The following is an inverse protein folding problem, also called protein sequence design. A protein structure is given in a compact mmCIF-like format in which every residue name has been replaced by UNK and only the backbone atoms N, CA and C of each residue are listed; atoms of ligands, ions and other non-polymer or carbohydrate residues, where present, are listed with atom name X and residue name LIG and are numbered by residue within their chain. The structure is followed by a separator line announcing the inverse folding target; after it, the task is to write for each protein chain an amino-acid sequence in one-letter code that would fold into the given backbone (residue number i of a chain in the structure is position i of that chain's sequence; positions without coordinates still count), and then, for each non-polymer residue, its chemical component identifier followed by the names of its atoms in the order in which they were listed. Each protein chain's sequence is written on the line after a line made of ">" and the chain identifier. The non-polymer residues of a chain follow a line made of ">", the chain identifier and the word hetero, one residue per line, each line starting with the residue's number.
data_IF_130715167193
#
_entry.id   IF_130715167193
#
_cell.length_a   1.000
_cell.length_b   1.000
_cell.length_c   1.000
_cell.angle_alpha   90.00
_cell.angle_beta   90.00
_cell.angle_gamma   90.00
#
_symmetry.space_group_name_H-M   'P 1'
#
loop_
_entity.id
_entity.type
_entity.pdbx_description
1 polymer ?
#
# COMPACT_ATOMS: atom_id res chain seq x y z
N UNK A 1 -18.17 45.40 -53.84
CA UNK A 1 -17.40 43.98 -53.43
C UNK A 1 -17.85 43.66 -52.22
N UNK A 2 -17.93 44.64 -51.02
CA UNK A 2 -18.01 44.45 -49.66
C UNK A 2 -19.35 43.06 -48.95
N UNK A 3 -20.30 43.42 -50.10
CA UNK A 3 -21.54 42.67 -49.83
C UNK A 3 -21.03 41.16 -49.94
N UNK A 4 -20.38 40.97 -50.65
CA UNK A 4 -20.30 39.28 -51.23
C UNK A 4 -19.36 38.62 -50.46
N UNK A 5 -18.44 39.66 -49.79
CA UNK A 5 -17.40 39.01 -48.85
C UNK A 5 -18.20 38.99 -47.51
N UNK A 6 -18.86 39.59 -47.02
CA UNK A 6 -20.13 39.13 -45.57
C UNK A 6 -21.18 38.45 -46.15
N UNK A 7 -21.27 38.04 -47.44
CA UNK A 7 -22.35 36.80 -47.58
C UNK A 7 -21.32 35.54 -47.26
N UNK A 8 -20.06 35.53 -48.12
CA UNK A 8 -19.37 34.55 -47.55
C UNK A 8 -18.82 34.26 -46.33
N UNK A 9 -18.54 34.99 -45.45
CA UNK A 9 -18.33 35.00 -43.86
C UNK A 9 -19.57 34.30 -42.99
N UNK A 10 -20.47 34.67 -43.77
CA UNK A 10 -21.94 34.57 -43.18
C UNK A 10 -22.13 33.09 -43.64
N UNK A 11 -22.13 32.50 -44.17
CA UNK A 11 -22.03 31.25 -45.02
C UNK A 11 -21.34 30.01 -44.59
N UNK A 12 -19.34 30.67 -43.90
CA UNK A 12 -18.62 29.93 -43.87
C UNK A 12 -18.94 30.28 -41.90
N UNK A 13 -19.75 30.47 -41.77
CA UNK A 13 -20.40 30.89 -40.04
C UNK A 13 -21.16 29.73 -39.54
N UNK A 14 -22.51 29.60 -40.97
CA UNK A 14 -23.42 29.31 -40.87
C UNK A 14 -22.86 27.61 -41.12
N UNK A 15 -22.00 27.39 -41.68
CA UNK A 15 -21.28 25.84 -42.03
C UNK A 15 -20.81 25.27 -40.47
N UNK A 16 -20.18 26.20 -39.86
CA UNK A 16 -18.93 25.91 -38.94
C UNK A 16 -19.92 25.79 -37.65
N UNK A 17 -20.75 26.29 -37.57
CA UNK A 17 -22.42 25.99 -36.42
C UNK A 17 -22.84 24.94 -36.79
N UNK A 18 -23.30 25.03 -38.17
CA UNK A 18 -24.26 23.57 -38.26
C UNK A 18 -23.43 22.33 -38.38
N UNK A 19 -22.11 22.54 -38.25
CA UNK A 19 -20.66 20.98 -38.14
C UNK A 19 -20.77 20.91 -36.22
N UNK A 20 -20.70 22.33 -35.67
CA UNK A 20 -20.60 21.94 -34.33
C UNK A 20 -21.94 21.34 -33.62
N UNK A 21 -22.79 21.72 -34.05
CA UNK A 21 -24.65 21.17 -33.60
C UNK A 21 -24.71 19.86 -34.44
N UNK A 22 -23.86 19.17 -35.21
CA UNK A 22 -23.93 18.07 -36.23
C UNK A 22 -23.23 16.82 -34.89
N UNK A 23 -21.86 17.66 -34.73
CA UNK A 23 -20.81 16.89 -33.53
C UNK A 23 -21.66 16.74 -31.96
N UNK A 24 -22.18 17.50 -31.62
CA UNK A 24 -22.99 17.43 -30.36
C UNK A 24 -24.09 16.86 -30.59
N UNK A 25 -24.66 16.59 -31.56
CA UNK A 25 -25.92 15.70 -31.96
C UNK A 25 -25.96 14.00 -31.56
N UNK A 26 -24.03 13.88 -32.53
CA UNK A 26 -23.92 12.72 -32.24
C UNK A 26 -22.95 12.32 -31.02
N UNK A 27 -22.53 12.89 -30.21
CA UNK A 27 -22.32 12.69 -28.51
C UNK A 27 -22.88 12.55 -28.11
N UNK A 28 -24.14 13.35 -28.43
CA UNK A 28 -25.86 13.17 -27.53
C UNK A 28 -26.38 11.71 -28.00
N UNK A 29 -25.63 11.06 -28.62
CA UNK A 29 -26.64 9.67 -29.69
C UNK A 29 -25.62 8.55 -29.04
N UNK A 30 -24.09 9.05 -28.69
CA UNK A 30 -23.48 8.01 -28.16
C UNK A 30 -23.77 7.87 -27.05
N UNK A 31 -24.56 8.53 -25.69
CA UNK A 31 -24.13 8.71 -24.21
C UNK A 31 -25.98 7.78 -24.76
N UNK A 32 -26.81 8.33 -25.39
CA UNK A 32 -27.91 7.50 -25.46
C UNK A 32 -27.77 6.16 -25.39
N UNK A 33 -26.87 5.46 -26.21
CA UNK A 33 -26.90 3.65 -25.87
C UNK A 33 -26.65 3.34 -25.22
N UNK A 34 -25.98 4.33 -24.10
CA UNK A 34 -25.41 3.15 -22.88
C UNK A 34 -26.83 3.14 -21.46
N UNK A 35 -28.00 4.03 -21.49
CA UNK A 35 -28.75 3.57 -20.66
C UNK A 35 -29.64 2.83 -21.26
N UNK A 36 -29.25 1.35 -21.75
CA UNK A 36 -30.35 0.13 -21.62
C UNK A 36 -31.78 0.58 -20.70
N UNK A 37 -32.76 0.47 -21.32
CA UNK A 37 -33.72 0.60 -20.07
C UNK A 37 -33.40 -1.13 -19.40
N UNK A 38 -33.87 -0.94 -17.61
CA UNK A 38 -34.09 -1.84 -17.02
C UNK A 38 -35.44 -2.99 -17.32
N UNK A 39 -34.85 -3.88 -17.69
CA UNK A 39 -35.71 -4.71 -17.63
C UNK A 39 -36.49 -5.28 -16.59
N UNK A 40 -37.24 -4.20 -16.19
CA UNK A 40 -38.51 -4.77 -15.28
C UNK A 40 -39.24 -5.69 -15.65
N UNK A 41 -39.14 -7.21 -15.25
CA UNK A 41 -39.78 -8.15 -15.75
C UNK A 41 -40.94 -8.21 -14.17
N UNK A 42 -41.83 -8.02 -14.27
CA UNK A 42 -43.03 -7.68 -13.15
C UNK A 42 -43.31 -9.25 -11.90
N UNK A 43 -42.58 -8.71 -11.31
CA UNK A 43 -42.68 -9.60 -9.84
C UNK A 43 -43.79 -10.61 -9.84
N UNK A 44 -44.20 -11.23 -9.58
CA UNK A 44 -45.28 -12.36 -8.53
C UNK A 44 -45.00 -12.01 -6.88
N UNK A 45 -46.25 -11.68 -6.94
CA UNK A 45 -46.41 -11.46 -5.13
C UNK A 45 -46.71 -13.04 -4.56
N UNK A 46 -45.34 -13.20 -3.34
CA UNK A 46 -45.69 -14.35 -2.31
C UNK A 46 -45.29 -13.53 -1.26
N UNK A 47 -46.42 -14.07 -0.33
CA UNK A 47 -46.52 -13.53 0.95
C UNK A 47 -45.83 -12.29 1.79
N UNK A 48 -47.12 -11.35 0.23
CA UNK A 48 -46.85 -9.58 0.58
C UNK A 48 -45.45 -9.41 0.65
N UNK A 49 -44.54 -9.61 0.37
CA UNK A 49 -43.10 -9.11 0.03
C UNK A 49 -43.23 -9.35 -1.29
N UNK A 50 -42.29 -7.55 -1.79
CA UNK A 50 -42.32 -7.54 -3.40
C UNK A 50 -40.50 -7.95 -4.09
N UNK A 51 -40.94 -9.20 -4.05
CA UNK A 51 -38.84 -9.49 -4.30
C UNK A 51 -38.85 -9.41 -5.95
N UNK A 52 -38.55 -8.29 -5.90
CA UNK A 52 -37.95 -7.74 -7.27
C UNK A 52 -36.52 -8.74 -7.82
N UNK A 53 -36.74 -9.87 -8.12
CA UNK A 53 -35.40 -10.80 -8.69
C UNK A 53 -34.26 -10.17 -9.53
N UNK A 54 -33.44 -9.68 -9.20
CA UNK A 54 -32.92 -9.06 -10.28
C UNK A 54 -31.57 -10.23 -10.41
N UNK A 55 -32.00 -10.15 -12.30
CA UNK A 55 -31.15 -11.33 -12.77
C UNK A 55 -29.73 -10.69 -13.29
N UNK A 56 -28.88 -10.63 -12.61
CA UNK A 56 -26.95 -10.26 -12.32
C UNK A 56 -26.85 -10.61 -13.91
N UNK A 57 -27.13 -10.30 -14.89
CA UNK A 57 -25.74 -10.91 -16.10
C UNK A 57 -24.84 -11.14 -15.64
N UNK A 58 -24.64 -12.70 -15.97
CA UNK A 58 -23.13 -13.23 -15.72
C UNK A 58 -22.28 -12.60 -17.25
N UNK A 59 -22.08 -12.23 -17.61
CA UNK A 59 -21.03 -11.98 -19.08
C UNK A 59 -21.06 -10.62 -18.76
N UNK A 60 -20.80 -10.10 -17.76
CA UNK A 60 -19.77 -8.40 -17.39
C UNK A 60 -18.66 -8.93 -16.43
N UNK A 61 -17.91 -10.10 -16.98
CA UNK A 61 -16.56 -10.29 -16.51
C UNK A 61 -15.68 -9.77 -17.49
N UNK A 62 -15.61 -8.44 -18.22
CA UNK A 62 -14.72 -7.84 -18.81
C UNK A 62 -13.80 -6.77 -18.09
N UNK A 63 -14.31 -6.34 -17.26
CA UNK A 63 -13.51 -5.07 -16.73
C UNK A 63 -13.96 -5.15 -15.07
N UNK A 64 -13.63 -6.26 -14.44
CA UNK A 64 -13.07 -5.87 -12.90
C UNK A 64 -11.72 -5.63 -12.45
N UNK A 65 -11.87 -4.22 -12.02
CA UNK A 65 -10.25 -4.15 -11.45
C UNK A 65 -10.16 -5.33 -10.44
N UNK A 66 -8.56 -5.30 -10.26
CA UNK A 66 -8.47 -6.28 -9.47
C UNK A 66 -8.97 -5.88 -7.94
N UNK A 67 -9.14 -6.85 -7.51
CA UNK A 67 -9.07 -6.90 -5.99
C UNK A 67 -8.18 -6.83 -5.56
N UNK A 68 -7.94 -5.69 -4.28
CA UNK A 68 -7.09 -5.89 -3.36
C UNK A 68 -6.81 -7.02 -2.24
N UNK A 69 -5.56 -8.10 -2.94
CA UNK A 69 -4.80 -9.26 -2.46
C UNK A 69 -4.88 -8.87 -0.80
N UNK A 70 -5.42 -8.37 -0.01
CA UNK A 70 -5.28 -8.19 1.08
C UNK A 70 -3.70 -7.45 1.55
N UNK A 71 -3.32 -7.16 2.94
CA UNK A 71 -2.20 -6.98 3.67
C UNK A 71 -1.32 -8.29 3.87
N UNK A 72 -0.11 -8.02 3.22
CA UNK A 72 1.14 -9.41 3.13
C UNK A 72 1.12 -10.08 4.44
N UNK A 73 1.80 -11.22 4.43
CA UNK A 73 1.90 -12.12 6.18
C UNK A 73 3.21 -11.68 6.35
N UNK A 74 3.07 -10.96 7.45
CA UNK A 74 4.43 -10.97 8.05
C UNK A 74 5.66 -12.03 8.44
N UNK A 75 6.93 -12.36 8.00
CA UNK A 75 7.93 -13.27 8.40
C UNK A 75 7.88 -13.99 9.93
N UNK A 76 7.88 -15.46 10.07
CA UNK A 76 7.77 -15.68 11.88
C UNK A 76 9.19 -15.24 12.62
N UNK A 77 10.06 -15.17 12.00
CA UNK A 77 11.75 -14.42 12.51
C UNK A 77 11.48 -13.34 13.13
N UNK A 78 10.65 -12.43 12.11
CA UNK A 78 10.88 -10.60 12.27
C UNK A 78 9.36 -10.56 13.37
N UNK A 79 7.95 -11.59 13.43
CA UNK A 79 7.62 -11.51 14.90
C UNK A 79 7.92 -11.72 15.78
N UNK A 80 9.00 -13.07 16.14
CA UNK A 80 9.59 -13.53 17.05
C UNK A 80 10.28 -12.40 17.43
N UNK A 81 11.26 -11.74 16.97
CA UNK A 81 11.92 -10.33 17.45
C UNK A 81 10.93 -9.53 17.95
N UNK A 82 9.72 -9.14 17.64
CA UNK A 82 8.84 -8.03 18.32
C UNK A 82 8.24 -8.49 19.44
N UNK A 83 8.07 -9.85 19.77
CA UNK A 83 7.05 -10.17 20.50
C UNK A 83 7.15 -10.09 21.93
N UNK A 84 6.18 -9.72 22.85
CA UNK A 84 6.67 -9.23 23.84
C UNK A 84 6.09 -10.13 24.88
N UNK A 85 6.06 -11.42 24.93
CA UNK A 85 5.93 -12.54 25.70
C UNK A 85 4.76 -13.20 24.98
N UNK A 86 4.38 -14.46 25.95
CA UNK A 86 3.09 -15.43 25.93
C UNK A 86 1.70 -14.57 25.96
N UNK A 87 1.87 -13.34 26.34
CA UNK A 87 0.33 -12.45 27.12
C UNK A 87 -0.28 -13.41 28.14
N UNK A 88 -1.32 -12.76 28.84
CA UNK A 88 -1.74 -12.73 29.65
C UNK A 88 -3.27 -13.90 29.48
N UNK A 89 -2.72 -15.10 29.97
CA UNK A 89 -4.52 -15.77 30.04
C UNK A 89 -4.95 -15.69 30.96
N UNK A 90 -6.13 -15.08 30.29
CA UNK A 90 -7.59 -14.92 30.50
C UNK A 90 -8.42 -15.95 31.45
N UNK A 91 -7.87 -16.91 31.15
CA UNK A 91 -8.59 -18.05 32.21
C UNK A 91 -7.98 -18.21 34.17
N UNK A 92 -6.78 -17.79 33.80
CA UNK A 92 -5.79 -17.61 34.71
C UNK A 92 -6.39 -16.18 36.02
N UNK A 93 -6.56 -15.34 35.02
CA UNK A 93 -6.86 -13.99 35.91
C UNK A 93 -8.35 -13.49 37.16
N UNK A 94 -8.81 -14.90 37.08
CA UNK A 94 -9.84 -14.74 38.29
C UNK A 94 -10.73 -15.07 37.86
N UNK A 95 -11.87 -15.45 37.52
CA UNK A 95 -13.06 -16.20 36.89
C UNK A 95 -14.33 -15.00 37.39
N UNK A 96 -13.65 -14.11 38.02
CA UNK A 96 -14.77 -13.15 38.73
C UNK A 96 -15.31 -11.95 37.81
N UNK A 97 -15.00 -11.42 37.08
CA UNK A 97 -14.92 -10.12 36.18
C UNK A 97 -15.07 -9.75 35.03
N UNK A 98 -16.00 -10.09 34.39
CA UNK A 98 -15.94 -9.94 32.83
C UNK A 98 -15.77 -8.73 32.21
N UNK A 99 -15.77 -7.88 33.13
CA UNK A 99 -15.43 -6.23 32.43
C UNK A 99 -13.63 -5.88 32.62
N UNK A 100 -13.12 -6.74 33.19
CA UNK A 100 -11.44 -6.86 33.52
C UNK A 100 -10.78 -7.65 32.04
N UNK A 101 -12.05 -9.04 31.95
CA UNK A 101 -10.94 -9.76 31.44
C UNK A 101 -11.38 -9.06 30.07
N UNK A 102 -12.69 -7.76 29.59
CA UNK A 102 -12.74 -7.43 28.53
C UNK A 102 -11.73 -6.50 28.11
N UNK A 103 -11.37 -5.70 29.38
CA UNK A 103 -10.25 -4.92 29.48
C UNK A 103 -8.70 -5.52 28.64
N UNK A 104 -8.50 -6.65 29.54
CA UNK A 104 -7.31 -7.66 29.32
C UNK A 104 -7.33 -8.41 27.71
N UNK A 105 -8.52 -8.66 27.08
CA UNK A 105 -8.30 -8.81 26.06
C UNK A 105 -8.23 -7.82 24.74
N UNK A 106 -8.48 -6.72 25.05
CA UNK A 106 -8.35 -5.28 24.17
C UNK A 106 -6.83 -5.16 24.47
N UNK A 107 -6.40 -5.08 25.95
CA UNK A 107 -5.06 -4.59 25.75
C UNK A 107 -4.30 -5.71 24.66
N UNK A 108 -4.57 -6.83 24.84
CA UNK A 108 -3.54 -7.79 24.15
C UNK A 108 -3.97 -8.10 22.75
N UNK A 109 -4.87 -7.51 22.46
CA UNK A 109 -5.00 -7.29 20.98
C UNK A 109 -4.43 -6.15 20.04
N UNK A 110 -4.47 -4.86 21.16
CA UNK A 110 -3.54 -3.90 20.85
C UNK A 110 -2.32 -4.59 20.84
N UNK A 111 -1.37 -5.11 21.84
CA UNK A 111 -0.49 -5.36 21.56
C UNK A 111 0.48 -6.53 20.43
N UNK A 112 -0.80 -7.22 19.73
CA UNK A 112 -0.88 -8.20 19.13
C UNK A 112 -0.56 -6.98 17.72
N UNK A 113 -1.19 -6.44 17.14
CA UNK A 113 -1.40 -5.27 16.32
C UNK A 113 -0.10 -4.60 16.36
N UNK A 114 0.45 -4.06 17.18
CA UNK A 114 1.57 -3.26 17.66
C UNK A 114 2.83 -4.38 17.08
N UNK A 115 2.66 -5.21 18.09
CA UNK A 115 3.96 -6.39 17.51
C UNK A 115 4.01 -6.44 15.83
N UNK A 116 2.96 -6.63 15.04
CA UNK A 116 2.94 -6.99 13.81
C UNK A 116 3.06 -5.69 12.74
N UNK A 117 2.97 -4.59 13.39
CA UNK A 117 3.14 -2.96 12.96
C UNK A 117 4.85 -2.83 12.65
N UNK A 118 5.16 -3.41 14.17
CA UNK A 118 6.71 -2.96 14.40
C UNK A 118 7.29 -4.22 13.17
N UNK A 119 7.02 -5.22 13.25
CA UNK A 119 7.40 -6.23 12.61
C UNK A 119 7.68 -5.54 10.60
N UNK A 120 6.70 -5.15 10.44
CA UNK A 120 5.98 -4.71 9.07
C UNK A 120 7.17 -3.32 8.84
N UNK A 121 7.06 -2.39 9.81
CA UNK A 121 8.12 -0.94 9.42
C UNK A 121 9.77 -1.26 9.91
N UNK A 122 10.25 -2.62 9.79
CA UNK A 122 11.56 -3.12 9.56
C UNK A 122 11.30 -2.87 8.03
N UNK A 123 11.03 -2.96 6.93
CA UNK A 123 10.88 -2.87 5.65
C UNK A 123 11.46 -0.94 5.97
N UNK A 124 11.10 -0.61 6.58
CA UNK A 124 11.20 0.75 6.07
C UNK A 124 12.88 1.40 6.63
N UNK A 125 13.22 0.79 6.98
CA UNK A 125 15.06 1.00 7.77
C UNK A 125 15.76 1.01 6.57
N UNK A 126 16.58 1.73 6.58
CA UNK A 126 17.22 2.64 5.15
C UNK A 126 18.52 1.74 5.27
N UNK A 127 19.18 1.31 6.30
CA UNK A 127 20.26 0.86 6.29
C UNK A 127 20.44 -0.67 6.80
N UNK A 128 21.38 -1.46 6.18
CA UNK A 128 21.52 -3.13 6.29
C UNK A 128 23.01 -3.17 7.56
N UNK A 129 22.61 -4.24 8.26
CA UNK A 129 23.97 -4.54 9.15
C UNK A 129 25.17 -4.63 8.59
N UNK A 130 26.41 -4.26 8.92
CA UNK A 130 27.73 -4.45 8.28
C UNK A 130 28.17 -5.61 8.59
N UNK A 131 29.02 -6.46 7.95
CA UNK A 131 29.12 -7.81 8.31
C UNK A 131 30.59 -8.17 7.12
N UNK A 132 31.59 -8.65 7.79
CA UNK A 132 33.01 -8.88 7.52
C UNK A 132 32.64 -10.32 7.66
N UNK A 133 32.60 -10.93 5.63
CA UNK A 133 32.90 -12.12 5.99
C UNK A 133 34.29 -12.96 5.09
N UNK A 134 34.74 -13.89 5.42
CA UNK A 134 35.91 -14.52 5.08
C UNK A 134 35.76 -15.48 3.75
N UNK A 135 36.51 -15.40 3.03
CA UNK A 135 37.08 -16.20 2.03
C UNK A 135 37.18 -17.79 2.97
N UNK A 136 36.56 -19.05 2.00
CA UNK A 136 36.69 -20.20 1.76
C UNK A 136 38.30 -20.78 2.41
N UNK A 137 39.24 -20.80 3.43
CA UNK A 137 40.13 -21.15 3.78
C UNK A 137 40.54 -19.88 4.73
N UNK A 138 40.28 -18.83 4.50
CA UNK A 138 40.77 -17.70 5.64
C UNK A 138 40.10 -17.48 6.86
N UNK A 139 40.79 -17.43 7.78
CA UNK A 139 40.00 -16.52 9.21
C UNK A 139 39.70 -15.41 9.22
N UNK A 140 38.52 -14.35 9.82
CA UNK A 140 38.42 -13.06 9.78
C UNK A 140 39.36 -12.24 10.51
N UNK A 141 39.89 -13.04 11.44
CA UNK A 141 40.90 -12.36 12.06
C UNK A 141 42.36 -12.41 12.28
N UNK A 142 42.82 -12.61 10.59
CA UNK A 142 43.36 -12.05 9.90
C UNK A 142 43.53 -11.00 8.99
N UNK A 143 42.67 -10.27 8.51
CA UNK A 143 41.98 -9.19 8.39
C UNK A 143 42.38 -7.82 8.96
N UNK A 144 43.64 -7.41 8.24
CA UNK A 144 43.80 -6.36 9.26
C UNK A 144 42.91 -4.82 9.31
N UNK A 145 43.42 -3.97 9.51
CA UNK A 145 42.49 -2.55 10.39
C UNK A 145 42.55 -2.07 8.73
N UNK A 146 44.35 -2.08 8.16
CA UNK A 146 44.56 -1.38 6.61
C UNK A 146 43.78 -2.12 5.62
N UNK A 147 43.68 -3.34 5.68
CA UNK A 147 42.52 -3.63 4.67
C UNK A 147 41.02 -3.26 4.41
N UNK A 148 40.70 -3.08 5.65
CA UNK A 148 39.46 -2.81 6.01
C UNK A 148 39.06 -1.74 5.64
N UNK A 149 40.37 -0.69 6.31
CA UNK A 149 39.64 0.77 5.46
C UNK A 149 40.01 0.87 3.98
N UNK A 150 40.86 0.27 3.73
CA UNK A 150 40.60 0.10 1.87
C UNK A 150 39.66 -0.11 1.06
N UNK A 151 38.36 -1.25 1.93
CA UNK A 151 37.95 -1.45 1.40
C UNK A 151 36.40 -0.67 1.67
N UNK A 152 36.50 -0.03 3.08
CA UNK A 152 34.98 0.67 3.50
C UNK A 152 34.93 1.81 2.48
N UNK A 153 33.93 2.72 1.97
CA UNK A 153 33.51 4.10 1.68
C UNK A 153 34.94 5.27 2.69
N UNK A 154 34.86 6.34 1.45
CA UNK A 154 35.27 7.03 2.11
C UNK A 154 35.48 7.71 3.33
N UNK A 155 33.62 7.71 3.44
CA UNK A 155 33.44 8.62 4.77
C UNK A 155 32.89 7.62 6.01
N UNK A 156 32.95 6.37 6.14
CA UNK A 156 33.70 4.88 6.98
C UNK A 156 34.97 5.00 7.43
N UNK A 157 35.68 4.96 6.36
CA UNK A 157 37.37 5.14 6.66
C UNK A 157 37.55 6.44 7.03
N UNK A 158 37.18 7.52 7.12
CA UNK A 158 37.44 8.75 7.87
C UNK A 158 37.25 8.64 9.37
N UNK A 159 36.50 7.95 9.87
CA UNK A 159 35.97 7.82 11.12
C UNK A 159 37.26 6.61 11.63
N UNK A 160 38.10 5.87 11.09
CA UNK A 160 38.94 5.44 11.79
C UNK A 160 40.23 6.31 11.94
N UNK A 161 40.67 6.98 13.10
CA UNK A 161 41.40 7.69 13.40
C UNK A 161 41.80 6.89 14.31
N UNK A 162 43.54 7.66 14.73
CA UNK A 162 44.53 7.85 16.42
C UNK A 162 44.58 8.84 16.82
N UNK A 163 44.26 8.71 17.87
CA UNK A 163 44.53 10.12 19.03
C UNK A 163 45.86 9.47 20.14
N UNK A 164 46.61 10.71 19.77
CA UNK A 164 48.20 10.81 20.88
C UNK A 164 47.97 11.17 21.49
N UNK A 165 47.76 11.14 22.53
CA UNK A 165 47.83 12.07 24.16
C UNK A 165 48.25 11.62 25.07
N UNK A 166 49.69 11.81 24.88
CA UNK A 166 51.11 11.40 24.96
C UNK A 166 51.20 12.06 26.73
N UNK A 167 50.36 13.69 27.44
CA UNK A 167 50.19 14.10 28.30
C UNK A 167 49.92 13.74 29.54
N UNK A 168 48.40 12.77 28.87
CA UNK A 168 47.39 12.37 30.44
C UNK A 168 47.68 11.11 31.30
N UNK A 169 48.52 10.56 30.88
CA UNK A 169 49.15 9.17 31.03
C UNK A 169 48.17 8.11 29.95
N UNK A 170 47.80 6.59 30.22
CA UNK A 170 46.93 5.73 29.75
C UNK A 170 45.52 6.54 29.85
N UNK A 171 44.71 6.48 28.67
CA UNK A 171 43.19 6.40 28.63
C UNK A 171 42.63 5.35 28.91
N UNK A 172 41.95 5.71 30.56
CA UNK A 172 41.02 4.32 30.90
C UNK A 172 39.54 4.51 30.32
#
# INVERSE_FOLDING_TARGET
>A
MAKQQQQQQRHRQHQHQQKHRRQQQQQKHQHKKNDKPQNFVRSEVKDGVRITEFKVNQNAKANRRPQFKGRKVVPSNLLQKYTKGEGVQLKAVGRKNSYIQKKIKMKEKRIKYAEEESARAEILLPESKGQLEAEEGTYTSHITQTEIKKAVDITTAAKSFDLNLDQFGPYK
#
